data_IF_117965884972
#
_entry.id   IF_117965884972
#
_cell.length_a   1.000
_cell.length_b   1.000
_cell.length_c   1.000
_cell.angle_alpha   90.00
_cell.angle_beta   90.00
_cell.angle_gamma   90.00
#
_symmetry.space_group_name_H-M   'P 1'
#
loop_
_entity.id
_entity.type
_entity.pdbx_description
1 polymer ?
#
# COMPACT_ATOMS: atom_id res chain seq x y z
N UNK A 1 70.52 -3.58 20.20
CA UNK A 1 71.17 -2.93 21.97
C UNK A 1 71.87 -1.66 21.69
N UNK A 2 71.21 -0.54 21.96
CA UNK A 2 71.39 0.62 22.50
C UNK A 2 70.13 1.39 23.55
N UNK A 3 70.33 2.27 24.63
CA UNK A 3 69.39 2.14 25.81
C UNK A 3 69.22 3.38 24.83
N UNK A 4 67.72 3.90 26.09
CA UNK A 4 67.11 5.13 26.42
C UNK A 4 67.52 6.45 26.33
N UNK A 5 66.39 7.24 26.19
CA UNK A 5 66.27 8.33 27.02
C UNK A 5 64.82 9.00 27.29
N UNK A 6 63.91 8.62 28.00
CA UNK A 6 63.14 9.50 28.40
C UNK A 6 63.22 11.24 28.97
N UNK A 7 62.19 11.89 28.37
CA UNK A 7 62.19 13.07 29.08
C UNK A 7 61.01 13.83 29.08
N UNK A 8 60.64 13.88 30.60
CA UNK A 8 59.63 14.57 31.14
C UNK A 8 59.76 15.93 30.92
N UNK A 9 58.75 16.52 30.82
CA UNK A 9 58.31 18.29 31.17
C UNK A 9 56.71 18.36 32.02
N UNK A 10 57.20 18.72 32.83
CA UNK A 10 56.23 18.83 33.75
C UNK A 10 55.55 20.71 33.95
N UNK A 11 55.23 20.80 34.74
CA UNK A 11 55.12 22.29 35.25
C UNK A 11 54.12 22.81 35.02
N UNK A 12 53.28 23.58 35.86
CA UNK A 12 52.66 23.87 36.85
C UNK A 12 51.09 23.92 37.33
N UNK A 13 50.57 23.64 38.18
CA UNK A 13 49.93 24.02 39.41
C UNK A 13 49.93 25.93 38.86
N UNK A 14 48.56 26.40 39.30
CA UNK A 14 48.04 27.39 40.23
C UNK A 14 46.29 26.86 40.95
N UNK A 15 46.07 27.09 42.45
CA UNK A 15 45.46 26.77 42.82
C UNK A 15 44.14 28.40 43.37
N UNK A 16 43.51 27.72 44.39
CA UNK A 16 43.10 28.94 45.12
C UNK A 16 41.21 29.47 44.41
N UNK A 17 40.33 29.11 44.96
CA UNK A 17 39.34 29.51 46.13
C UNK A 17 38.63 28.43 47.02
N UNK A 18 38.20 28.22 47.74
CA UNK A 18 37.18 27.48 49.13
C UNK A 18 36.59 29.07 49.38
N UNK A 19 35.43 29.06 49.45
CA UNK A 19 34.52 29.64 50.00
C UNK A 19 33.46 28.46 50.79
N UNK A 20 33.29 28.29 51.96
CA UNK A 20 32.18 28.33 52.67
C UNK A 20 31.59 29.31 52.83
N UNK A 21 30.34 29.04 52.68
CA UNK A 21 29.16 29.49 53.07
C UNK A 21 28.23 28.03 53.76
N UNK A 22 27.91 28.40 55.17
CA UNK A 22 26.97 27.23 55.53
C UNK A 22 25.77 27.50 55.83
N UNK A 23 24.65 27.21 55.05
CA UNK A 23 23.41 26.74 55.61
C UNK A 23 22.10 27.88 55.70
N UNK A 24 21.54 26.65 54.21
CA UNK A 24 19.81 26.34 54.53
C UNK A 24 19.53 26.24 53.94
N UNK A 25 19.08 25.10 54.38
CA UNK A 25 17.67 23.63 54.06
C UNK A 25 16.36 24.62 53.31
N UNK A 26 16.37 24.79 52.33
CA UNK A 26 14.64 24.96 51.67
C UNK A 26 14.68 23.73 50.70
N UNK A 27 13.67 22.98 50.82
CA UNK A 27 13.12 21.90 50.84
C UNK A 27 12.58 22.71 49.15
N UNK A 28 12.82 22.60 48.38
CA UNK A 28 12.78 22.83 46.66
C UNK A 28 11.98 21.49 46.29
N UNK A 29 11.03 20.77 46.47
CA UNK A 29 10.50 19.82 45.76
C UNK A 29 10.79 20.07 44.29
N UNK A 30 11.78 19.47 43.34
CA UNK A 30 11.91 19.47 42.22
C UNK A 30 11.00 19.33 41.66
N UNK A 31 10.13 20.10 41.01
CA UNK A 31 9.03 19.88 39.89
C UNK A 31 10.07 19.96 38.85
N UNK A 32 10.07 17.93 38.28
CA UNK A 32 10.62 18.06 36.98
C UNK A 32 9.26 18.68 35.66
N UNK A 33 10.23 19.33 35.28
CA UNK A 33 9.14 19.87 33.75
C UNK A 33 8.50 19.22 33.67
N UNK A 34 7.30 19.36 33.46
CA UNK A 34 6.21 18.27 32.79
C UNK A 34 6.87 18.21 31.19
N UNK A 35 6.98 16.93 30.43
CA UNK A 35 7.18 16.67 29.24
C UNK A 35 5.98 17.64 28.63
N UNK A 36 5.86 18.76 28.08
CA UNK A 36 5.03 19.47 27.14
C UNK A 36 5.31 18.24 26.01
N UNK A 37 4.81 17.15 25.19
CA UNK A 37 5.07 15.94 24.15
C UNK A 37 4.59 17.46 23.30
N UNK A 38 5.57 17.67 22.51
CA UNK A 38 4.78 18.73 21.46
C UNK A 38 4.51 17.92 20.76
N UNK A 39 3.07 18.12 20.36
CA UNK A 39 2.64 17.19 18.90
C UNK A 39 2.84 17.45 17.47
N UNK A 40 3.73 17.25 17.09
CA UNK A 40 4.15 16.73 16.21
C UNK A 40 3.11 17.30 14.75
N UNK A 41 3.05 18.64 14.97
CA UNK A 41 1.77 19.20 13.50
C UNK A 41 2.83 18.49 11.86
N UNK A 42 1.89 17.17 11.68
CA UNK A 42 1.84 17.21 10.34
C UNK A 42 1.39 17.98 9.19
N UNK A 43 2.22 17.93 8.31
CA UNK A 43 1.74 18.88 6.79
C UNK A 43 0.76 18.30 6.30
N UNK A 44 -0.72 18.68 6.59
CA UNK A 44 -1.67 18.06 5.69
C UNK A 44 -1.51 18.44 4.10
N UNK A 45 -1.68 17.65 3.39
CA UNK A 45 -2.04 17.80 1.59
C UNK A 45 -2.38 17.27 1.21
N UNK A 46 -2.78 17.90 -0.02
CA UNK A 46 -4.09 17.16 -0.89
C UNK A 46 -3.03 16.61 -2.22
N UNK A 47 -3.18 15.08 -2.18
CA UNK A 47 -2.65 13.97 -2.58
C UNK A 47 -2.84 13.92 -4.38
N UNK A 48 -4.41 14.13 -4.63
CA UNK A 48 -5.39 13.83 -5.60
C UNK A 48 -6.75 14.78 -5.60
N UNK A 49 -7.22 15.03 -6.70
CA UNK A 49 -8.54 15.35 -6.90
C UNK A 49 -9.56 14.82 -8.23
N UNK A 50 -10.59 14.34 -7.81
CA UNK A 50 -11.25 13.80 -9.24
C UNK A 50 -12.84 14.86 -9.27
N UNK A 51 -13.14 14.84 -9.92
CA UNK A 51 -14.46 15.77 -10.40
C UNK A 51 -15.34 14.63 -10.16
N UNK A 52 -16.74 14.68 -9.27
CA UNK A 52 -17.58 14.22 -9.15
C UNK A 52 -18.93 14.77 -10.08
N UNK A 53 -19.32 13.68 -10.73
CA UNK A 53 -20.86 14.02 -11.63
C UNK A 53 -22.20 14.30 -10.14
N UNK A 54 -22.14 14.33 -9.40
CA UNK A 54 -23.15 14.39 -8.53
C UNK A 54 -22.63 16.52 -8.16
N UNK A 55 -23.74 17.28 -8.39
CA UNK A 55 -23.48 18.79 -7.85
C UNK A 55 -22.12 19.16 -8.18
N UNK A 56 -21.45 18.84 -9.22
CA UNK A 56 -20.25 19.60 -10.14
C UNK A 56 -19.31 19.80 -8.53
N UNK A 57 -19.15 18.56 -7.52
CA UNK A 57 -17.84 18.89 -7.01
C UNK A 57 -17.19 18.46 -6.87
N UNK A 58 -15.84 18.76 -6.31
CA UNK A 58 -14.58 18.36 -6.48
C UNK A 58 -14.35 17.44 -5.41
N UNK A 59 -13.89 15.87 -5.69
CA UNK A 59 -13.28 14.67 -4.53
C UNK A 59 -12.06 15.09 -4.35
N UNK A 60 -11.37 15.47 -3.01
CA UNK A 60 -10.09 15.68 -2.36
C UNK A 60 -9.43 14.20 -1.51
N UNK A 61 -8.47 13.61 -2.27
CA UNK A 61 -8.11 12.60 -1.72
C UNK A 61 -6.57 13.36 -0.64
N UNK A 62 -6.98 13.56 0.86
CA UNK A 62 -5.56 14.30 1.92
C UNK A 62 -5.44 13.43 2.27
N UNK A 63 -4.05 14.04 3.21
CA UNK A 63 -3.24 13.23 4.19
C UNK A 63 -2.41 14.10 4.85
N UNK A 64 -1.94 13.07 5.85
CA UNK A 64 -1.01 14.25 6.84
C UNK A 64 0.21 13.52 6.03
N UNK A 65 1.41 14.61 6.02
CA UNK A 65 2.69 14.24 5.23
C UNK A 65 3.94 13.79 6.49
N UNK A 66 4.20 12.28 6.68
CA UNK A 66 5.28 12.13 7.64
C UNK A 66 6.73 11.71 6.96
N UNK A 67 6.59 11.48 5.85
CA UNK A 67 8.01 11.74 5.00
C UNK A 67 7.81 12.24 3.50
N UNK A 68 8.81 12.13 2.84
CA UNK A 68 8.54 12.38 1.37
C UNK A 68 7.56 11.14 0.74
N UNK A 69 7.86 10.19 1.12
CA UNK A 69 6.89 9.17 0.48
C UNK A 69 5.75 8.60 1.30
N UNK A 70 6.05 8.58 2.83
CA UNK A 70 5.08 8.23 3.94
C UNK A 70 3.88 9.22 4.18
N UNK A 71 2.69 8.86 3.86
CA UNK A 71 1.21 9.35 4.38
C UNK A 71 0.40 8.67 5.59
N UNK A 72 -0.24 9.17 6.38
CA UNK A 72 -1.02 8.97 7.19
C UNK A 72 -2.21 9.64 7.59
N UNK A 73 -3.09 9.20 8.19
CA UNK A 73 -4.41 10.16 8.64
C UNK A 73 -5.22 10.99 7.47
N UNK A 74 -5.59 9.58 6.36
CA UNK A 74 -6.01 10.30 5.72
C UNK A 74 -7.86 10.69 5.69
N UNK A 75 -7.67 11.73 4.28
CA UNK A 75 -9.29 12.54 4.59
C UNK A 75 -9.63 12.61 3.21
N UNK A 76 -10.98 11.86 3.37
CA UNK A 76 -11.95 11.99 1.77
C UNK A 76 -12.55 13.10 1.93
N UNK A 77 -12.29 14.77 1.31
CA UNK A 77 -13.52 15.74 1.23
C UNK A 77 -13.72 15.56 0.22
N UNK A 78 -15.34 16.01 0.31
CA UNK A 78 -16.54 15.86 -1.27
C UNK A 78 -16.60 17.84 -0.86
N UNK A 79 -16.42 17.94 -2.25
CA UNK A 79 -17.13 19.67 -1.98
C UNK A 79 -16.00 20.69 -1.76
N UNK A 80 -16.15 21.59 -1.91
CA UNK A 80 -15.58 23.24 -1.70
C UNK A 80 -15.75 23.67 -0.32
N UNK A 81 -15.25 24.60 0.23
CA UNK A 81 -14.96 25.41 1.40
C UNK A 81 -16.41 25.80 1.92
N UNK A 82 -17.52 25.84 1.08
CA UNK A 82 -18.83 26.34 1.34
C UNK A 82 -19.71 25.17 1.64
N UNK A 83 -19.35 24.11 1.18
CA UNK A 83 -20.12 22.54 1.28
C UNK A 83 -19.69 21.76 1.58
N UNK A 84 -18.55 21.40 2.37
CA UNK A 84 -17.43 20.23 1.97
C UNK A 84 -18.51 19.06 3.32
N UNK A 85 -17.94 17.89 2.90
CA UNK A 85 -18.23 17.15 3.55
C UNK A 85 -16.86 16.02 3.79
N UNK A 86 -15.98 15.86 4.86
CA UNK A 86 -14.98 15.36 5.59
C UNK A 86 -15.33 14.07 5.95
N UNK A 87 -14.89 12.55 5.12
CA UNK A 87 -14.73 11.36 5.90
C UNK A 87 -12.85 11.28 6.17
N UNK A 88 -13.12 10.34 7.19
CA UNK A 88 -11.64 10.32 8.03
C UNK A 88 -11.12 9.48 7.95
N UNK A 89 -10.33 8.75 7.85
CA UNK A 89 -9.59 7.79 8.10
C UNK A 89 -7.91 7.75 8.61
N UNK A 90 -8.12 7.75 10.47
CA UNK A 90 -6.62 8.04 10.53
C UNK A 90 -6.34 6.39 10.54
N UNK A 91 -6.76 5.08 10.54
CA UNK A 91 -6.06 4.03 9.99
C UNK A 91 -4.93 3.61 9.06
N UNK A 92 -5.56 4.00 7.75
CA UNK A 92 -4.92 4.27 6.17
C UNK A 92 -3.72 5.01 6.33
N UNK A 93 -2.69 4.19 5.93
CA UNK A 93 -1.30 4.25 5.15
C UNK A 93 -1.13 4.31 3.92
N UNK A 94 -0.30 4.85 3.33
CA UNK A 94 0.63 4.92 2.52
C UNK A 94 2.03 5.37 1.64
N UNK A 95 2.77 4.56 1.44
CA UNK A 95 4.22 4.57 0.94
C UNK A 95 4.56 3.89 -0.32
N UNK A 96 5.42 4.64 -0.24
CA UNK A 96 6.57 4.17 -1.83
C UNK A 96 6.07 4.54 -3.47
N UNK A 97 4.68 4.37 -3.56
CA UNK A 97 4.55 4.47 -4.59
C UNK A 97 3.05 5.80 -4.60
N UNK A 98 2.83 6.16 -5.95
CA UNK A 98 1.59 6.99 -5.81
C UNK A 98 0.52 6.37 -5.51
N UNK A 99 -0.97 7.33 -4.88
CA UNK A 99 -2.24 5.96 -4.39
C UNK A 99 -2.39 6.83 -6.14
N UNK A 100 -3.93 6.45 -5.92
CA UNK A 100 -5.05 6.16 -7.35
C UNK A 100 -6.46 6.73 -6.43
N UNK A 101 -7.17 7.61 -7.06
CA UNK A 101 -8.45 8.03 -6.75
C UNK A 101 -9.08 7.82 -7.77
N UNK A 102 -10.40 7.29 -8.45
CA UNK A 102 -11.45 6.36 -9.01
C UNK A 102 -12.55 7.89 -8.01
N UNK A 103 -13.35 7.92 -9.61
CA UNK A 103 -15.05 8.52 -9.17
C UNK A 103 -15.68 7.33 -10.25
N UNK A 104 -16.24 6.08 -9.94
CA UNK A 104 -16.78 5.16 -11.07
C UNK A 104 -18.12 4.66 -9.90
N UNK A 105 -19.32 4.69 -10.42
CA UNK A 105 -20.06 3.53 -10.09
C UNK A 105 -19.91 1.87 -10.51
N UNK A 106 -19.12 1.21 -9.39
CA UNK A 106 -18.82 -0.09 -8.96
C UNK A 106 -19.74 -0.79 -8.32
N UNK A 107 -20.93 -0.34 -7.89
CA UNK A 107 -22.06 -1.60 -7.27
C UNK A 107 -22.60 -1.29 -7.94
N UNK A 108 -22.78 -0.60 -9.30
CA UNK A 108 -24.31 -0.52 -10.41
C UNK A 108 -25.62 -0.06 -9.76
N UNK A 109 -25.56 1.23 -8.56
CA UNK A 109 -26.62 1.82 -8.21
C UNK A 109 -26.85 2.81 -8.65
N UNK A 110 -26.10 3.08 -9.69
CA UNK A 110 -26.27 4.39 -10.82
C UNK A 110 -25.64 5.95 -9.87
N UNK A 111 -24.75 5.95 -9.08
CA UNK A 111 -24.24 7.05 -8.44
C UNK A 111 -22.86 6.36 -7.95
N UNK A 112 -21.97 7.22 -8.80
CA UNK A 112 -20.25 7.05 -8.42
C UNK A 112 -20.06 6.87 -6.77
N UNK A 113 -18.87 5.89 -7.14
CA UNK A 113 -18.27 5.41 -5.86
C UNK A 113 -17.10 6.33 -5.63
N UNK A 114 -16.65 6.58 -4.52
CA UNK A 114 -15.35 6.43 -4.78
C UNK A 114 -14.28 5.80 -4.07
N UNK A 115 -13.38 5.36 -4.83
CA UNK A 115 -12.13 4.38 -5.30
C UNK A 115 -11.13 5.18 -4.45
N UNK A 116 -10.24 4.23 -3.73
CA UNK A 116 -8.79 4.50 -3.22
C UNK A 116 -7.87 3.49 -3.31
N UNK A 117 -7.20 3.74 -4.17
CA UNK A 117 -5.67 2.42 -4.16
C UNK A 117 -5.15 3.02 -3.37
N UNK A 118 -4.36 2.17 -2.22
CA UNK A 118 -3.06 2.59 -1.40
C UNK A 118 -1.99 1.60 -1.80
N UNK A 119 -0.90 2.16 -1.12
CA UNK A 119 0.09 1.22 -1.11
C UNK A 119 0.69 1.42 0.26
N UNK A 120 0.11 0.27 1.41
CA UNK A 120 0.78 -0.60 2.51
C UNK A 120 1.91 -1.28 2.64
N UNK A 121 3.26 -0.52 2.43
CA UNK A 121 4.71 -0.99 2.50
C UNK A 121 5.02 -0.84 3.94
N UNK A 122 4.33 -0.52 4.72
CA UNK A 122 4.64 -0.86 5.96
C UNK A 122 4.21 -2.58 6.38
N UNK A 123 3.40 -3.38 5.69
CA UNK A 123 3.43 -4.62 5.86
C UNK A 123 4.66 -5.36 5.32
N UNK A 124 5.81 -5.15 6.44
CA UNK A 124 6.62 -6.16 6.07
C UNK A 124 7.93 -5.85 5.12
N UNK A 125 9.01 -5.61 5.30
CA UNK A 125 10.24 -5.29 3.89
C UNK A 125 10.21 -6.49 3.36
N UNK A 126 10.01 -6.52 2.06
CA UNK A 126 9.67 -7.14 1.18
C UNK A 126 8.47 -7.75 0.79
N UNK A 127 7.56 -7.08 1.29
CA UNK A 127 5.83 -8.16 0.91
C UNK A 127 5.00 -6.68 1.48
N UNK A 128 5.26 -5.36 0.83
CA UNK A 128 3.93 -4.32 0.44
C UNK A 128 2.70 -5.01 0.35
N UNK A 129 1.76 -4.45 1.13
CA UNK A 129 0.33 -4.53 0.67
C UNK A 129 -0.50 -3.31 -0.21
N UNK A 130 -0.89 -3.86 -1.10
CA UNK A 130 -2.03 -2.74 -2.02
C UNK A 130 -3.08 -3.00 -0.82
N UNK A 131 -3.85 -1.93 -0.81
CA UNK A 131 -4.85 -1.71 -0.11
C UNK A 131 -5.93 -1.12 -1.15
N UNK A 132 -7.08 -1.60 -0.87
CA UNK A 132 -8.34 -0.24 -1.77
C UNK A 132 -8.99 -0.14 -1.00
N UNK A 133 -9.55 0.72 -1.21
CA UNK A 133 -11.20 1.28 0.20
C UNK A 133 -11.35 1.78 -0.79
N UNK A 134 -13.34 1.35 -1.01
CA UNK A 134 -14.07 1.57 -1.22
C UNK A 134 -15.28 2.61 -0.59
N UNK A 135 -15.97 3.73 -0.59
CA UNK A 135 -16.69 4.63 -0.44
C UNK A 135 -17.98 4.75 -1.26
N UNK A 136 -19.10 3.98 -0.46
CA UNK A 136 -19.95 3.29 -1.81
C UNK A 136 -21.35 4.91 -1.31
N UNK A 137 -22.20 5.42 -2.42
CA UNK A 137 -22.99 6.31 -1.99
C UNK A 137 -23.80 6.43 -1.35
N UNK A 138 -24.54 6.47 -0.43
CA UNK A 138 -25.65 5.91 0.62
C UNK A 138 -27.02 7.08 0.38
N UNK A 139 -27.64 7.15 -0.85
CA UNK A 139 -28.25 8.07 -1.32
C UNK A 139 -29.84 8.49 -0.56
N UNK A 140 -29.88 7.36 0.79
CA UNK A 140 -30.92 7.91 1.94
C UNK A 140 -30.77 9.04 2.58
N UNK A 141 -29.13 8.76 2.60
CA UNK A 141 -28.33 9.63 3.49
C UNK A 141 -27.41 10.64 2.58
N UNK A 142 -27.28 11.03 1.69
CA UNK A 142 -26.82 11.56 0.52
C UNK A 142 -25.64 12.07 1.40
N UNK A 143 -24.61 10.40 1.42
CA UNK A 143 -23.35 10.80 1.80
C UNK A 143 -22.91 9.44 1.65
N UNK A 144 -21.35 9.44 1.59
CA UNK A 144 -20.58 7.98 1.49
C UNK A 144 -20.06 6.99 2.88
N UNK A 145 -20.10 5.69 2.30
CA UNK A 145 -19.86 4.97 3.89
C UNK A 145 -18.68 4.07 2.78
N UNK A 146 -17.80 3.65 3.67
CA UNK A 146 -16.48 2.45 3.43
C UNK A 146 -17.53 1.32 3.28
N UNK A 147 -17.70 0.66 2.35
CA UNK A 147 -17.66 -0.67 1.56
C UNK A 147 -16.83 -1.46 1.86
N UNK A 148 -16.81 -2.67 2.84
CA UNK A 148 -16.03 -3.75 2.98
C UNK A 148 -15.80 -4.43 1.31
N UNK A 149 -14.29 -4.86 1.48
CA UNK A 149 -14.03 -5.83 0.19
C UNK A 149 -13.38 -7.48 1.11
N UNK A 150 -13.56 -8.13 0.37
CA UNK A 150 -13.51 -9.44 1.21
C UNK A 150 -11.72 -9.39 1.51
N UNK A 151 -11.35 -10.06 2.72
CA UNK A 151 -9.48 -9.68 2.83
C UNK A 151 -9.29 -10.77 2.17
N UNK A 152 -7.87 -10.51 1.85
CA UNK A 152 -6.65 -11.07 1.11
C UNK A 152 -6.67 -12.70 1.38
N UNK A 153 -7.14 -13.40 2.31
CA UNK A 153 -7.20 -14.70 3.21
C UNK A 153 -7.94 -15.22 2.31
N UNK A 154 -9.86 -14.50 2.39
CA UNK A 154 -10.40 -14.95 1.44
C UNK A 154 -10.68 -15.10 -0.39
N UNK A 155 -9.90 -14.17 -0.63
CA UNK A 155 -9.04 -13.95 -2.19
C UNK A 155 -8.35 -14.93 -2.09
N UNK A 156 -7.14 -15.64 -1.58
CA UNK A 156 -6.24 -16.72 -1.72
C UNK A 156 -7.03 -17.93 -1.68
N UNK A 157 -8.31 -18.10 -1.11
CA UNK A 157 -8.73 -19.30 -0.50
C UNK A 157 -9.73 -19.68 -1.59
N UNK A 158 -10.29 -18.24 -2.27
CA UNK A 158 -11.26 -18.55 -4.08
C UNK A 158 -9.96 -18.66 -4.61
N UNK A 159 -9.04 -18.49 -5.23
CA UNK A 159 -7.84 -18.16 -6.08
C UNK A 159 -7.62 -19.87 -5.93
N UNK A 160 -7.49 -20.38 -5.30
CA UNK A 160 -6.97 -21.91 -4.80
C UNK A 160 -7.55 -22.58 -4.95
N UNK A 161 -9.17 -22.87 -4.77
CA UNK A 161 -10.25 -23.29 -4.60
C UNK A 161 -10.89 -23.35 -6.37
N UNK A 162 -10.25 -22.43 -6.80
CA UNK A 162 -10.73 -22.29 -8.45
C UNK A 162 -9.68 -22.27 -9.63
N UNK A 163 -8.31 -22.32 -9.14
CA UNK A 163 -7.25 -22.17 -10.38
C UNK A 163 -6.23 -23.17 -9.67
N UNK A 164 -6.11 -24.15 -10.95
CA UNK A 164 -5.04 -25.27 -10.78
C UNK A 164 -4.02 -25.06 -11.68
N UNK A 165 -2.47 -24.71 -11.38
CA UNK A 165 -1.52 -24.67 -12.37
C UNK A 165 -0.71 -26.07 -12.17
N UNK A 166 -0.43 -25.99 -13.69
CA UNK A 166 0.47 -27.36 -14.03
C UNK A 166 1.48 -26.91 -15.05
N UNK A 167 2.48 -28.01 -15.59
CA UNK A 167 3.54 -27.76 -16.24
C UNK A 167 4.40 -29.00 -16.90
N UNK A 168 4.05 -29.02 -18.25
CA UNK A 168 4.76 -30.38 -18.77
C UNK A 168 5.67 -29.69 -19.97
N UNK A 169 7.21 -29.65 -19.27
CA UNK A 169 8.44 -29.48 -20.44
C UNK A 169 8.30 -27.97 -20.25
N UNK A 170 7.40 -27.51 -21.39
CA UNK A 170 8.00 -25.62 -21.57
C UNK A 170 6.20 -25.64 -22.09
N UNK A 171 5.67 -26.29 -21.48
CA UNK A 171 3.89 -25.97 -21.71
C UNK A 171 3.31 -26.18 -20.12
N UNK A 172 2.90 -24.62 -20.02
CA UNK A 172 2.35 -24.57 -18.56
C UNK A 172 0.74 -24.29 -19.22
N UNK A 173 -0.05 -25.26 -18.01
CA UNK A 173 -1.41 -25.03 -18.51
C UNK A 173 -1.64 -24.42 -16.96
N UNK A 174 -3.18 -24.03 -17.13
CA UNK A 174 -3.28 -23.24 -16.50
C UNK A 174 -5.51 -23.61 -16.53
N UNK A 175 -5.91 -23.87 -15.26
CA UNK A 175 -7.28 -24.12 -15.14
C UNK A 175 -7.68 -23.41 -14.40
N UNK A 176 -8.86 -22.73 -14.69
CA UNK A 176 -9.76 -21.76 -14.12
C UNK A 176 -11.44 -22.35 -14.26
N UNK A 177 -11.68 -23.32 -13.32
CA UNK A 177 -13.23 -23.63 -13.16
C UNK A 177 -13.36 -24.85 -14.75
N UNK A 178 -14.03 -24.27 -15.50
CA UNK A 178 -13.82 -25.22 -16.83
C UNK A 178 -13.59 -24.28 -18.00
N UNK A 179 -12.71 -23.33 -17.68
CA UNK A 179 -11.60 -23.09 -18.48
C UNK A 179 -9.92 -23.67 -18.09
N UNK A 180 -9.38 -23.78 -19.51
CA UNK A 180 -7.92 -24.14 -19.99
C UNK A 180 -7.31 -23.57 -20.47
N UNK A 181 -6.08 -22.67 -20.34
CA UNK A 181 -5.12 -21.92 -20.81
C UNK A 181 -3.82 -23.01 -20.84
N UNK A 182 -3.32 -22.85 -22.39
CA UNK A 182 -2.30 -23.46 -22.75
C UNK A 182 -1.11 -22.58 -23.24
N UNK A 183 -0.24 -22.58 -22.71
CA UNK A 183 1.33 -21.40 -22.42
C UNK A 183 2.39 -21.81 -22.71
N UNK A 184 3.08 -21.90 -24.24
CA UNK A 184 4.47 -22.41 -24.42
C UNK A 184 4.85 -20.93 -23.82
N UNK A 185 5.99 -21.39 -22.62
CA UNK A 185 7.03 -20.67 -22.49
C UNK A 185 8.60 -20.06 -23.13
N UNK A 186 8.89 -20.93 -23.95
CA UNK A 186 9.92 -20.54 -24.92
C UNK A 186 10.10 -19.49 -25.58
N UNK A 187 8.77 -18.86 -25.50
CA UNK A 187 8.42 -17.00 -26.04
C UNK A 187 8.76 -16.60 -25.08
N UNK A 188 9.05 -16.83 -24.31
CA UNK A 188 9.32 -15.53 -22.82
C UNK A 188 11.09 -15.78 -22.90
N UNK A 189 12.35 -16.49 -23.48
CA UNK A 189 13.21 -16.82 -23.80
C UNK A 189 13.66 -17.26 -21.85
N UNK A 190 13.25 -17.32 -21.03
CA UNK A 190 13.01 -17.86 -19.57
C UNK A 190 14.40 -18.79 -19.59
N UNK A 191 15.37 -18.27 -18.74
CA UNK A 191 16.76 -19.25 -18.27
C UNK A 191 16.00 -20.27 -17.16
N UNK A 192 16.18 -22.08 -17.62
CA UNK A 192 16.21 -22.80 -17.05
C UNK A 192 14.47 -22.46 -16.17
N UNK A 193 13.11 -22.90 -16.80
CA UNK A 193 12.28 -22.17 -16.56
C UNK A 193 11.81 -23.84 -15.59
N UNK A 194 12.12 -23.32 -14.02
CA UNK A 194 11.29 -24.43 -13.13
C UNK A 194 10.22 -24.67 -12.42
N UNK A 195 9.53 -25.65 -11.74
CA UNK A 195 8.62 -25.78 -10.82
C UNK A 195 9.05 -25.57 -9.81
N UNK A 196 8.28 -25.12 -8.74
CA UNK A 196 6.91 -24.42 -8.67
C UNK A 196 6.76 -23.57 -9.82
N UNK A 197 5.13 -23.36 -10.23
CA UNK A 197 4.66 -22.33 -10.86
C UNK A 197 3.94 -21.41 -9.47
N UNK A 198 4.08 -20.45 -9.57
CA UNK A 198 3.56 -19.27 -8.16
C UNK A 198 2.52 -18.08 -8.49
N UNK A 199 1.60 -17.85 -7.67
CA UNK A 199 0.76 -17.02 -7.20
C UNK A 199 1.79 -15.88 -6.74
N UNK A 200 1.51 -14.78 -6.58
CA UNK A 200 2.04 -13.53 -6.29
C UNK A 200 0.94 -12.98 -6.10
N UNK A 201 0.72 -13.37 -4.86
CA UNK A 201 -0.70 -11.99 -4.19
C UNK A 201 0.58 -11.02 -3.59
N UNK A 202 1.37 -10.82 -2.96
CA UNK A 202 1.82 -9.72 -2.58
C UNK A 202 2.28 -8.68 -3.80
N UNK A 203 1.57 -9.27 -4.71
CA UNK A 203 2.20 -8.26 -5.82
C UNK A 203 0.68 -7.97 -6.76
N UNK A 204 -0.52 -8.17 -6.13
CA UNK A 204 -1.97 -7.71 -6.49
C UNK A 204 -1.85 -5.95 -6.71
N UNK A 205 -2.23 -5.82 -7.59
CA UNK A 205 -2.68 -4.36 -7.89
C UNK A 205 -4.24 -4.15 -8.46
N UNK A 206 -4.61 -3.21 -8.20
CA UNK A 206 -6.53 -2.96 -8.51
C UNK A 206 -6.54 -1.96 -9.40
N UNK A 207 -7.33 -2.26 -9.92
CA UNK A 207 -7.90 -1.24 -11.35
C UNK A 207 -9.19 -1.29 -11.55
N UNK A 208 -9.82 -0.17 -11.75
CA UNK A 208 -10.96 0.22 -12.08
C UNK A 208 -11.31 0.16 -13.75
N UNK A 209 -12.09 -0.31 -14.21
CA UNK A 209 -11.52 -0.51 -16.15
C UNK A 209 -13.32 -0.35 -15.83
N UNK A 210 -14.37 0.41 -17.08
CA UNK A 210 -15.37 -0.02 -17.55
C UNK A 210 -16.66 -0.02 -16.42
N UNK A 211 -16.29 0.64 -15.26
CA UNK A 211 -17.27 0.65 -13.95
C UNK A 211 -17.47 -0.54 -13.33
N UNK A 212 -16.18 -1.28 -13.36
CA UNK A 212 -15.90 -2.77 -12.64
C UNK A 212 -14.88 -2.72 -12.21
N UNK A 213 -15.03 -3.13 -10.78
CA UNK A 213 -13.26 -3.52 -10.08
C UNK A 213 -12.62 -4.72 -10.49
N UNK A 214 -11.29 -4.60 -10.38
CA UNK A 214 -10.19 -5.62 -10.64
C UNK A 214 -9.51 -5.43 -10.03
N UNK A 215 -9.03 -6.74 -9.49
CA UNK A 215 -7.63 -7.35 -9.03
C UNK A 215 -7.08 -8.14 -9.97
N UNK A 216 -5.26 -7.80 -10.05
CA UNK A 216 -4.53 -8.14 -10.95
C UNK A 216 -3.56 -9.08 -9.97
N UNK A 217 -3.83 -10.25 -10.27
CA UNK A 217 -2.65 -11.32 -9.49
C UNK A 217 -1.59 -11.61 -10.14
N UNK A 218 -0.50 -11.48 -10.12
CA UNK A 218 0.67 -12.26 -11.12
C UNK A 218 1.03 -13.76 -10.89
N UNK A 219 0.76 -14.60 -12.13
CA UNK A 219 1.34 -15.87 -12.18
C UNK A 219 3.05 -15.77 -12.56
N UNK A 220 3.33 -16.66 -12.12
CA UNK A 220 5.51 -16.63 -12.01
C UNK A 220 5.37 -18.05 -12.65
N UNK A 221 6.77 -18.12 -13.26
CA UNK A 221 7.46 -19.40 -13.03
C UNK A 221 8.79 -19.44 -12.48
N UNK A 222 9.42 -20.32 -11.49
CA UNK A 222 10.34 -20.06 -11.21
C UNK A 222 11.79 -20.15 -11.96
N UNK A 223 12.77 -19.60 -11.67
CA UNK A 223 13.98 -19.99 -12.50
C UNK A 223 15.27 -19.51 -11.72
N UNK A 224 16.34 -20.09 -12.07
CA UNK A 224 17.87 -20.14 -11.57
C UNK A 224 18.13 -18.74 -10.65
N UNK A 225 17.71 -17.25 -11.71
CA UNK A 225 17.32 -16.36 -10.51
C UNK A 225 16.59 -15.95 -9.50
N UNK A 226 17.13 -15.66 -8.95
CA UNK A 226 16.07 -14.88 -7.67
C UNK A 226 14.73 -14.23 -7.96
N UNK A 227 14.59 -13.64 -9.38
CA UNK A 227 13.45 -13.00 -9.87
C UNK A 227 12.95 -14.52 -10.85
N UNK A 228 11.04 -15.06 -10.77
CA UNK A 228 10.78 -15.66 -11.67
C UNK A 228 10.13 -15.18 -12.94
N UNK A 229 10.06 -15.97 -13.52
CA UNK A 229 9.38 -15.11 -15.09
C UNK A 229 7.74 -15.01 -14.82
N UNK A 230 7.18 -13.73 -15.19
CA UNK A 230 5.58 -13.51 -15.41
C UNK A 230 5.00 -13.97 -16.70
N UNK A 231 4.48 -15.07 -16.02
CA UNK A 231 4.20 -16.11 -17.31
C UNK A 231 1.95 -15.28 -17.66
N UNK A 232 1.58 -14.70 -16.95
CA UNK A 232 0.43 -13.65 -16.88
C UNK A 232 0.19 -12.95 -15.85
N UNK A 233 -1.27 -12.82 -15.64
CA UNK A 233 -1.95 -12.70 -14.42
C UNK A 233 -3.10 -13.43 -14.16
N UNK A 234 -3.79 -13.71 -13.44
CA UNK A 234 -4.95 -13.81 -12.70
C UNK A 234 -5.99 -12.19 -12.79
N UNK A 235 -7.29 -12.43 -13.53
CA UNK A 235 -7.86 -10.94 -13.33
C UNK A 235 -9.04 -11.40 -12.53
N UNK A 236 -9.09 -11.16 -11.55
CA UNK A 236 -10.04 -10.89 -10.47
C UNK A 236 -11.06 -9.88 -10.65
N UNK A 237 -12.43 -10.48 -10.85
CA UNK A 237 -13.32 -9.36 -11.66
C UNK A 237 -14.17 -9.15 -10.11
N UNK A 238 -14.15 -7.91 -9.48
CA UNK A 238 -14.91 -8.05 -8.19
C UNK A 238 -15.96 -7.20 -8.04
N UNK A 239 -17.20 -7.91 -7.77
CA UNK A 239 -18.99 -7.78 -7.47
C UNK A 239 -19.76 -7.33 -6.37
N UNK A 240 -19.98 -6.41 -5.87
CA UNK A 240 -20.95 -6.00 -4.72
C UNK A 240 -22.22 -7.08 -4.18
N UNK A 241 -21.98 -7.71 -3.84
CA UNK A 241 -23.02 -9.08 -2.89
C UNK A 241 -23.75 -8.20 -2.14
N UNK A 242 -24.04 -6.95 -1.94
CA UNK A 242 -24.89 -6.16 -0.35
C UNK A 242 -24.45 -6.36 0.36
N UNK A 243 -23.37 -7.08 0.87
CA UNK A 243 -22.69 -7.16 1.86
C UNK A 243 -21.27 -6.81 1.85
N UNK A 244 -20.26 -7.11 1.13
CA UNK A 244 -18.88 -6.68 0.43
C UNK A 244 -18.70 -6.90 -0.85
N UNK A 245 -17.47 -6.59 -1.19
CA UNK A 245 -17.05 -6.35 -2.98
C UNK A 245 -15.89 -7.51 -2.67
N UNK A 246 -16.77 -8.71 -3.53
CA UNK A 246 -16.09 -10.12 -3.28
C UNK A 246 -15.71 -10.91 -5.10
N UNK A 247 -14.58 -11.42 -5.03
CA UNK A 247 -14.32 -11.96 -6.28
C UNK A 247 -15.75 -12.69 -6.91
N UNK A 248 -15.99 -12.40 -7.95
CA UNK A 248 -17.39 -12.83 -8.96
C UNK A 248 -16.66 -13.94 -9.93
N UNK A 249 -15.72 -13.45 -10.53
CA UNK A 249 -14.96 -14.42 -11.99
C UNK A 249 -13.82 -14.29 -11.93
N UNK A 250 -12.81 -14.95 -12.26
CA UNK A 250 -11.41 -15.35 -12.11
C UNK A 250 -10.65 -15.21 -13.92
N UNK A 251 -10.38 -14.42 -14.64
CA UNK A 251 -9.56 -15.19 -15.53
C UNK A 251 -8.52 -15.14 -15.65
N UNK A 252 -7.86 -15.14 -16.69
CA UNK A 252 -6.40 -15.36 -16.80
C UNK A 252 -6.24 -14.67 -18.37
N UNK A 253 -5.07 -13.57 -18.28
CA UNK A 253 -4.35 -12.76 -19.38
C UNK A 253 -3.04 -12.96 -19.32
N UNK A 254 -2.90 -13.79 -20.31
CA UNK A 254 -1.24 -14.04 -21.21
C UNK A 254 -0.64 -13.05 -20.58
N UNK A 255 0.61 -12.75 -20.23
CA UNK A 255 1.65 -12.01 -20.26
C UNK A 255 2.36 -11.97 -21.88
N UNK A 256 2.39 -10.70 -22.39
CA UNK A 256 2.93 -10.33 -23.75
C UNK A 256 3.45 -8.87 -23.86
N UNK A 257 4.71 -9.14 -23.70
CA UNK A 257 5.90 -8.57 -23.67
C UNK A 257 6.12 -7.05 -24.66
N UNK A 258 5.31 -6.78 -25.82
CA UNK A 258 5.48 -6.15 -26.04
C UNK A 258 4.45 -4.72 -25.57
N UNK A 259 3.64 -5.24 -24.57
CA UNK A 259 2.45 -4.39 -24.49
C UNK A 259 2.79 -4.26 -22.73
N UNK A 260 3.48 -2.61 -22.75
CA UNK A 260 4.40 -2.15 -21.82
C UNK A 260 3.44 -2.19 -20.84
N UNK A 261 1.93 -1.42 -20.47
CA UNK A 261 1.51 -1.70 -19.26
C UNK A 261 1.26 -2.61 -18.57
N UNK A 262 1.32 -3.73 -18.67
CA UNK A 262 0.97 -4.87 -17.70
C UNK A 262 1.65 -5.41 -16.52
N UNK A 263 2.87 -3.97 -16.29
CA UNK A 263 3.44 -3.93 -14.73
C UNK A 263 3.25 -2.98 -14.45
N UNK A 264 3.69 -1.61 -15.29
CA UNK A 264 3.86 -0.33 -15.51
C UNK A 264 2.97 0.43 -15.91
N UNK A 265 2.22 0.64 -15.94
CA UNK A 265 1.09 1.82 -16.47
C UNK A 265 0.89 2.73 -14.72
N UNK A 266 1.59 3.33 -14.89
CA UNK A 266 1.68 4.68 -13.62
C UNK A 266 1.11 5.79 -14.63
#
# INVERSE_FOLDING_TARGET
MKTKHMIFLLVPFILVFTLFITGWKSNKVKEEPEKVIAEEKHERIVLLSVPSEIRHQIIYLMADKITWMDYENFVIQVGDSVQETLYRFPNWYHGKYPPELFYKDVNGDSFGDIIVVLNNDRAGIGNPKKDIHILNFIKERVAYEEAPIESMEKTKTTIKSKVTLGKQGNIVTIHIEDEKYIIDITKYHYRNPREPLSISFDLTTYAVENGQLFGRVPVFISQDSFIGGVIGLLRLEYDWNGEEYAVKQIDFIEYNSEDDQFFFSY
#
